data_IF_219395182100
#
_entry.id   IF_219395182100
#
_cell.length_a   1.000
_cell.length_b   1.000
_cell.length_c   1.000
_cell.angle_alpha   90.00
_cell.angle_beta   90.00
_cell.angle_gamma   90.00
#
_symmetry.space_group_name_H-M   'P 1'
#
loop_
_entity.id
_entity.type
_entity.pdbx_description
1 polymer ?
#
# COMPACT_ATOMS: atom_id res chain seq x y z
N UNK A 1 27.68 13.02 -0.65
CA UNK A 1 27.32 11.59 -0.65
C UNK A 1 26.84 11.03 -1.58
N UNK A 2 26.74 9.75 -1.77
CA UNK A 2 26.10 9.01 -3.08
C UNK A 2 25.39 8.09 -2.53
N UNK A 3 23.93 7.52 -3.01
CA UNK A 3 23.38 6.34 -2.75
C UNK A 3 24.07 4.95 -2.70
N UNK A 4 23.88 4.34 -1.37
CA UNK A 4 24.43 2.80 -1.76
C UNK A 4 24.30 2.40 -2.75
N UNK A 5 25.16 1.39 -3.29
CA UNK A 5 24.58 0.62 -4.07
C UNK A 5 24.22 -0.94 -3.89
N UNK A 6 23.44 -1.57 -4.05
CA UNK A 6 22.69 -3.08 -3.59
C UNK A 6 23.23 -3.67 -4.34
N UNK A 7 24.14 -4.25 -3.25
CA UNK A 7 24.81 -5.78 -3.92
C UNK A 7 23.93 -6.87 -3.31
N UNK A 8 22.87 -7.88 -4.19
CA UNK A 8 21.99 -9.04 -3.67
C UNK A 8 22.79 -9.89 -3.48
N UNK A 9 23.99 -10.55 -3.78
CA UNK A 9 25.01 -11.65 -3.33
C UNK A 9 25.37 -11.06 -1.91
N UNK A 10 24.90 -9.94 -1.45
CA UNK A 10 25.84 -9.83 0.36
C UNK A 10 24.35 -10.23 0.91
N UNK A 11 23.49 -9.75 0.85
CA UNK A 11 21.91 -10.11 1.36
C UNK A 11 21.54 -12.20 0.94
N UNK A 12 22.03 -12.99 0.10
CA UNK A 12 21.25 -14.29 0.23
C UNK A 12 21.95 -14.90 1.40
N UNK A 13 21.00 -15.54 1.66
CA UNK A 13 21.33 -16.94 2.89
C UNK A 13 21.62 -18.09 2.53
N UNK A 14 22.79 -18.45 2.39
CA UNK A 14 22.71 -20.06 1.53
C UNK A 14 22.47 -21.15 2.79
N UNK A 15 21.75 -20.57 3.70
CA UNK A 15 21.12 -21.66 4.86
C UNK A 15 19.30 -21.31 4.75
N UNK A 16 19.01 -20.94 3.81
CA UNK A 16 17.80 -20.45 3.72
C UNK A 16 17.21 -21.90 2.90
N UNK A 17 16.26 -22.77 3.56
CA UNK A 17 15.33 -23.71 3.23
C UNK A 17 14.31 -23.52 2.30
N UNK A 18 14.36 -24.17 0.32
CA UNK A 18 13.60 -23.89 -0.07
C UNK A 18 12.36 -23.90 0.22
N UNK A 19 10.98 -22.56 0.15
CA UNK A 19 9.69 -23.31 0.46
C UNK A 19 9.03 -23.68 -0.52
N UNK A 20 7.72 -24.67 -0.01
CA UNK A 20 6.67 -25.28 -0.73
C UNK A 20 6.36 -24.20 -1.79
N UNK A 21 6.04 -24.51 -3.34
CA UNK A 21 5.40 -23.76 -3.75
C UNK A 21 4.82 -24.30 -5.12
N UNK A 22 3.78 -24.45 -5.72
CA UNK A 22 2.74 -24.58 -6.92
C UNK A 22 2.08 -26.04 -6.04
N UNK A 23 1.77 -26.25 -5.00
CA UNK A 23 0.87 -27.43 -4.45
C UNK A 23 -0.19 -27.08 -4.60
N UNK A 24 -1.13 -28.23 -4.56
CA UNK A 24 -2.63 -28.29 -4.48
C UNK A 24 -3.29 -28.74 -3.55
N UNK A 25 -3.53 -27.36 -2.48
CA UNK A 25 -4.11 -27.18 -1.41
C UNK A 25 -5.50 -27.22 -1.32
N UNK A 26 -6.10 -26.86 -2.56
CA UNK A 26 -7.28 -26.22 -2.99
C UNK A 26 -7.90 -25.27 -1.93
N UNK A 27 -7.25 -24.02 -1.95
CA UNK A 27 -7.27 -23.12 -0.85
C UNK A 27 -7.46 -22.02 -1.55
N UNK A 28 -8.75 -21.42 -1.40
CA UNK A 28 -9.14 -20.28 -2.18
C UNK A 28 -9.02 -18.55 -1.33
N UNK A 29 -8.45 -18.18 -1.71
CA UNK A 29 -8.80 -16.30 -1.13
C UNK A 29 -9.66 -15.72 -0.59
N UNK A 30 -10.92 -16.60 -0.68
CA UNK A 30 -12.19 -16.01 0.17
C UNK A 30 -11.90 -16.88 1.20
N UNK A 31 -11.35 -18.10 1.49
CA UNK A 31 -11.72 -19.26 2.74
C UNK A 31 -10.81 -17.79 3.58
N UNK A 32 -10.46 -16.77 3.43
CA UNK A 32 -8.71 -16.64 4.17
C UNK A 32 -9.70 -14.97 4.24
N UNK A 33 -10.71 -14.61 3.85
CA UNK A 33 -11.17 -13.31 4.06
C UNK A 33 -11.53 -13.37 5.75
N UNK A 34 -11.18 -12.06 6.69
CA UNK A 34 -11.88 -12.05 7.98
C UNK A 34 -11.13 -13.26 9.04
N UNK A 35 -9.84 -13.91 8.53
CA UNK A 35 -8.70 -14.29 9.10
C UNK A 35 -8.08 -13.30 9.68
N UNK A 36 -6.91 -13.71 10.98
CA UNK A 36 -5.99 -12.88 10.93
C UNK A 36 -4.75 -12.97 10.45
N UNK A 37 -4.17 -12.14 10.03
CA UNK A 37 -2.65 -12.46 9.38
C UNK A 37 -2.28 -13.26 9.72
N UNK A 38 -1.83 -14.30 11.07
CA UNK A 38 -1.31 -15.29 11.54
C UNK A 38 -2.06 -16.51 11.69
N UNK A 39 -3.18 -16.33 10.99
CA UNK A 39 -3.86 -17.54 10.24
C UNK A 39 -3.13 -18.84 9.80
N UNK A 40 -2.70 -19.95 10.51
CA UNK A 40 -1.65 -20.88 9.29
C UNK A 40 -2.55 -21.37 8.02
N UNK A 41 -3.42 -20.91 8.09
CA UNK A 41 -4.29 -21.32 6.55
C UNK A 41 -3.48 -20.30 5.32
N UNK A 42 -2.71 -19.44 5.44
CA UNK A 42 -2.20 -18.44 5.07
C UNK A 42 -1.02 -19.13 4.69
N UNK A 43 0.06 -19.72 5.14
CA UNK A 43 0.98 -20.60 4.43
C UNK A 43 0.97 -21.84 3.22
N UNK A 44 -0.84 -22.28 4.03
CA UNK A 44 -0.88 -23.62 2.71
C UNK A 44 -1.85 -22.85 1.19
N UNK A 45 -2.42 -21.58 1.07
CA UNK A 45 -2.47 -20.58 0.45
C UNK A 45 -1.59 -20.00 -0.71
N UNK A 46 -0.31 -19.70 0.45
CA UNK A 46 1.03 -19.33 -0.17
C UNK A 46 1.80 -20.12 -0.66
N UNK A 47 1.71 -21.61 -0.26
CA UNK A 47 1.98 -23.19 -1.09
C UNK A 47 1.75 -23.06 -2.47
N UNK A 48 0.53 -22.71 -2.79
CA UNK A 48 0.03 -22.93 -3.91
C UNK A 48 0.45 -21.82 -5.15
N UNK A 49 1.39 -20.75 -4.60
CA UNK A 49 1.64 -20.56 -5.90
C UNK A 49 3.45 -20.36 -6.33
N UNK A 50 3.30 -20.42 -7.44
CA UNK A 50 4.89 -20.50 -8.24
C UNK A 50 5.62 -19.40 -8.20
N UNK A 51 6.61 -19.59 -8.36
CA UNK A 51 7.68 -18.14 -8.17
C UNK A 51 7.47 -17.43 -9.51
N UNK A 52 6.89 -17.77 -10.12
CA UNK A 52 6.85 -17.13 -11.48
C UNK A 52 5.84 -16.27 -11.75
N UNK A 53 4.57 -16.70 -10.55
CA UNK A 53 3.49 -15.94 -10.32
C UNK A 53 3.55 -14.54 -9.76
N UNK A 54 4.55 -15.61 -8.62
CA UNK A 54 4.58 -14.20 -7.31
C UNK A 54 5.20 -13.44 -7.87
N UNK A 55 6.75 -13.71 -8.95
CA UNK A 55 7.23 -12.52 -9.78
C UNK A 55 6.49 -11.43 -10.19
N UNK A 56 5.48 -11.96 -11.26
CA UNK A 56 5.05 -11.26 -11.98
C UNK A 56 3.53 -10.13 -11.29
N UNK A 57 2.95 -10.94 -10.09
CA UNK A 57 2.05 -10.31 -9.27
C UNK A 57 3.26 -8.36 -8.47
N UNK A 58 3.87 -8.74 -7.86
CA UNK A 58 4.91 -8.15 -7.22
C UNK A 58 5.46 -6.95 -7.91
N UNK A 59 6.28 -7.97 -9.58
CA UNK A 59 6.87 -6.65 -10.32
C UNK A 59 6.08 -5.93 -11.03
N UNK A 60 4.86 -6.55 -11.26
CA UNK A 60 4.25 -5.51 -12.46
C UNK A 60 2.73 -4.80 -11.57
N UNK A 61 2.60 -4.02 -10.67
CA UNK A 61 1.56 -3.43 -10.27
C UNK A 61 0.90 -2.29 -11.02
N UNK A 62 0.63 -2.08 -12.43
CA UNK A 62 0.29 -1.77 -13.04
C UNK A 62 -1.12 -0.77 -12.51
N UNK A 63 -1.16 0.09 -11.44
CA UNK A 63 -2.80 0.68 -11.20
C UNK A 63 -3.74 -0.77 -10.36
N UNK A 64 -3.15 -1.91 -10.44
CA UNK A 64 -3.58 -3.12 -9.82
C UNK A 64 -2.81 -4.32 -10.58
N UNK A 65 -3.66 -5.00 -9.71
CA UNK A 65 -2.56 -6.45 -10.34
C UNK A 65 -3.90 -7.30 -11.03
N UNK A 66 -3.35 -8.58 -11.95
CA UNK A 66 -4.04 -9.52 -12.37
C UNK A 66 -4.92 -10.04 -11.42
N UNK A 67 -5.49 -11.20 -12.05
CA UNK A 67 -5.64 -12.16 -11.55
C UNK A 67 -5.37 -13.73 -10.99
N UNK A 68 -5.01 -14.20 -10.51
CA UNK A 68 -4.68 -15.46 -10.08
C UNK A 68 -5.01 -16.48 -9.95
N UNK A 69 -5.83 -17.38 -10.70
CA UNK A 69 -6.83 -17.82 -10.70
C UNK A 69 -6.90 -19.25 -9.86
N UNK A 70 -5.11 -19.94 -9.20
CA UNK A 70 -4.91 -20.93 -8.24
C UNK A 70 -4.65 -20.23 -7.17
N UNK A 71 -5.37 -19.46 -6.91
CA UNK A 71 -5.51 -19.01 -5.54
C UNK A 71 -7.30 -18.15 -5.46
N UNK A 72 -7.78 -17.78 -6.52
CA UNK A 72 -9.38 -17.03 -6.31
C UNK A 72 -9.14 -15.67 -6.40
N UNK A 73 -7.89 -15.22 -6.40
CA UNK A 73 -7.49 -13.73 -6.24
C UNK A 73 -7.83 -13.34 -7.18
N UNK A 74 -8.86 -12.07 -7.34
CA UNK A 74 -9.73 -10.67 -8.07
C UNK A 74 -8.15 -10.20 -9.24
N UNK A 75 -8.38 -9.71 -10.19
CA UNK A 75 -8.04 -8.62 -11.13
C UNK A 75 -8.28 -7.38 -9.74
N UNK A 76 -7.53 -6.44 -9.58
CA UNK A 76 -7.93 -5.19 -8.70
C UNK A 76 -7.64 -3.90 -9.74
N UNK A 77 -7.80 -2.78 -9.27
CA UNK A 77 -8.02 -1.84 -9.89
C UNK A 77 -7.25 -0.41 -8.90
N UNK A 78 -6.74 0.45 -9.15
CA UNK A 78 -6.60 1.23 -8.43
C UNK A 78 -5.91 2.53 -8.82
N UNK A 79 -6.70 3.92 -8.06
CA UNK A 79 -6.76 5.42 -8.82
C UNK A 79 -5.74 5.87 -8.13
N UNK A 80 -5.73 7.35 -8.38
CA UNK A 80 -4.91 8.36 -7.88
C UNK A 80 -5.53 9.53 -7.94
N UNK A 81 -5.17 10.53 -6.81
CA UNK A 81 -5.90 11.98 -6.85
C UNK A 81 -6.46 12.19 -4.98
N UNK A 82 -5.63 12.49 -4.78
CA UNK A 82 -5.79 13.24 -2.87
C UNK A 82 -7.14 14.03 -2.86
N UNK A 83 -6.98 15.11 -3.84
CA UNK A 83 -8.35 15.59 -4.37
C UNK A 83 -9.41 15.52 -5.04
N UNK A 84 -9.84 14.34 -5.50
CA UNK A 84 -10.78 13.48 -6.12
C UNK A 84 -10.31 12.60 -6.99
N UNK A 85 -10.90 11.35 -7.54
CA UNK A 85 -10.53 10.39 -8.47
C UNK A 85 -9.91 10.95 -9.82
N UNK A 86 -8.36 11.19 -10.33
CA UNK A 86 -7.77 11.62 -11.11
C UNK A 86 -7.11 10.30 -11.81
N UNK A 87 -6.34 10.70 -12.33
CA UNK A 87 -5.07 9.63 -13.59
C UNK A 87 -5.88 8.64 -13.84
N UNK A 88 -5.95 8.00 -15.17
CA UNK A 88 -5.96 6.74 -14.82
C UNK A 88 -7.71 6.23 -14.66
N UNK A 89 -8.44 7.59 -14.26
CA UNK A 89 -10.15 6.59 -14.48
C UNK A 89 -10.56 7.54 -15.63
N UNK A 90 -11.12 6.49 -16.47
CA UNK A 90 -11.84 6.91 -17.44
C UNK A 90 -13.19 7.28 -17.69
N UNK A 91 -13.40 8.58 -18.57
CA UNK A 91 -14.48 8.64 -19.04
C UNK A 91 -14.75 10.46 -18.06
N UNK A 92 -14.14 10.98 -17.25
CA UNK A 92 -14.40 12.12 -17.15
C UNK A 92 -15.96 12.36 -15.83
N UNK A 93 -16.18 12.85 -14.99
CA UNK A 93 -17.78 12.88 -14.63
C UNK A 93 -17.13 12.76 -13.23
N UNK A 94 -16.03 13.06 -12.36
CA UNK A 94 -15.83 12.64 -11.23
C UNK A 94 -15.87 14.39 -10.42
N UNK A 95 -16.06 14.38 -8.47
CA UNK A 95 -16.26 15.30 -8.30
C UNK A 95 -14.26 15.45 -7.74
N UNK A 96 -14.53 16.91 -8.16
CA UNK A 96 -13.36 17.76 -7.87
C UNK A 96 -13.37 18.31 -6.17
N UNK A 97 -12.69 17.52 -5.30
CA UNK A 97 -12.55 17.98 -3.51
C UNK A 97 -11.72 18.71 -3.11
N UNK A 98 -11.72 19.74 -2.21
CA UNK A 98 -10.86 20.61 -1.74
C UNK A 98 -9.59 19.51 -1.29
N UNK A 99 -8.09 20.81 -1.64
CA UNK A 99 -7.48 19.84 -1.67
C UNK A 99 -7.12 19.82 0.00
N UNK A 100 -6.25 18.50 0.35
CA UNK A 100 -5.90 18.04 1.80
C UNK A 100 -5.28 19.67 2.28
N UNK A 101 -4.38 20.19 2.31
CA UNK A 101 -4.09 20.95 3.21
C UNK A 101 -5.04 21.91 2.85
N UNK A 102 -6.04 22.73 2.01
CA UNK A 102 -7.34 23.05 1.85
C UNK A 102 -8.63 22.52 3.45
N UNK A 103 -8.86 21.11 3.19
CA UNK A 103 -9.44 21.00 4.17
C UNK A 103 -8.89 20.72 5.53
N UNK A 104 -7.76 20.51 5.79
CA UNK A 104 -6.84 20.42 6.96
C UNK A 104 -7.05 22.12 8.01
N UNK A 105 -7.65 22.60 7.11
CA UNK A 105 -7.82 24.19 7.34
C UNK A 105 -9.22 24.34 8.31
N UNK A 106 -10.17 23.79 8.32
CA UNK A 106 -11.38 23.28 8.86
C UNK A 106 -11.04 22.85 10.24
N UNK A 107 -10.08 22.21 10.81
CA UNK A 107 -9.33 21.14 12.00
C UNK A 107 -10.51 20.18 11.95
N UNK A 108 -11.67 19.91 11.27
CA UNK A 108 -13.04 19.40 11.04
C UNK A 108 -12.93 17.73 10.93
N UNK A 109 -12.60 17.01 11.64
CA UNK A 109 -12.33 15.73 10.98
C UNK A 109 -13.48 14.99 10.87
N UNK A 110 -14.98 15.24 11.26
CA UNK A 110 -16.28 14.96 10.17
C UNK A 110 -16.31 15.31 9.20
N UNK A 111 -15.77 16.78 9.15
CA UNK A 111 -15.84 17.00 6.98
C UNK A 111 -14.87 15.86 6.39
N UNK A 112 -13.60 15.98 6.88
CA UNK A 112 -12.74 14.96 6.36
C UNK A 112 -13.18 13.20 5.78
N UNK A 113 -14.14 12.99 6.62
CA UNK A 113 -14.74 11.75 7.17
C UNK A 113 -15.87 12.06 6.26
N UNK A 114 -17.02 13.02 5.90
CA UNK A 114 -17.50 12.95 4.65
C UNK A 114 -17.03 13.35 3.26
N UNK A 115 -16.10 14.03 3.40
CA UNK A 115 -15.51 13.89 2.11
C UNK A 115 -14.77 12.20 2.04
N UNK A 116 -14.55 11.81 2.88
CA UNK A 116 -13.82 10.24 2.13
C UNK A 116 -14.83 9.69 2.07
N UNK A 117 -16.19 9.67 2.36
CA UNK A 117 -16.66 8.57 2.02
C UNK A 117 -17.72 9.26 1.00
N UNK A 118 -17.89 9.97 0.60
CA UNK A 118 -18.37 10.66 -1.01
C UNK A 118 -17.43 10.26 -2.12
N UNK A 119 -15.77 10.62 -1.65
CA UNK A 119 -14.89 10.28 -3.00
C UNK A 119 -14.95 8.28 -2.67
N UNK A 120 -15.39 8.00 -1.69
CA UNK A 120 -15.06 6.23 -1.48
C UNK A 120 -16.33 5.73 -2.53
N UNK A 121 -17.58 6.46 -2.47
CA UNK A 121 -18.75 6.11 -3.21
C UNK A 121 -18.52 6.03 -4.64
N UNK A 122 -17.60 7.53 -5.20
CA UNK A 122 -17.69 7.21 -6.33
C UNK A 122 -16.31 6.28 -7.09
N UNK A 123 -15.36 6.02 -6.03
CA UNK A 123 -14.52 5.00 -6.22
C UNK A 123 -14.97 3.75 -6.48
N UNK A 124 -16.33 3.37 -5.82
CA UNK A 124 -17.63 2.07 -5.77
C UNK A 124 -17.42 1.99 -7.16
N UNK A 125 -18.17 3.09 -7.84
CA UNK A 125 -18.52 3.54 -9.35
C UNK A 125 -17.97 2.78 -10.16
N UNK A 126 -17.09 3.45 -10.09
CA UNK A 126 -15.65 3.07 -10.98
C UNK A 126 -15.05 1.69 -11.37
N UNK A 127 -15.29 1.18 -9.56
CA UNK A 127 -14.84 -0.52 -10.25
C UNK A 127 -13.29 -0.36 -9.04
N UNK A 128 -12.60 1.11 -8.07
CA UNK A 128 -12.08 0.52 -7.65
C UNK A 128 -11.61 0.02 -6.63
N UNK A 129 -10.27 -0.77 -6.03
CA UNK A 129 -10.30 -1.57 -4.83
C UNK A 129 -9.48 -0.98 -3.89
N UNK A 130 -8.40 -0.05 -4.78
CA UNK A 130 -7.23 1.22 -4.10
C UNK A 130 -7.08 2.42 -4.61
N UNK A 131 -6.28 3.11 -3.88
CA UNK A 131 -6.53 4.55 -3.86
C UNK A 131 -5.53 4.55 -3.58
N UNK A 132 -3.96 5.94 -4.01
CA UNK A 132 -2.94 6.15 -3.55
C UNK A 132 -3.22 7.54 -3.16
N UNK A 133 -3.63 7.24 -2.37
CA UNK A 133 -3.84 8.33 -1.08
C UNK A 133 -4.61 8.18 0.34
N UNK A 134 -4.72 8.79 1.34
CA UNK A 134 -4.08 9.93 1.57
C UNK A 134 -2.82 10.30 1.43
N UNK A 135 -2.27 11.86 1.08
CA UNK A 135 -1.14 12.11 1.36
C UNK A 135 -0.71 13.08 2.40
N UNK A 136 0.51 12.25 3.61
CA UNK A 136 0.30 12.74 4.89
C UNK A 136 1.71 13.06 4.83
N UNK A 137 2.69 13.42 4.34
CA UNK A 137 4.02 14.26 4.50
C UNK A 137 3.60 15.52 5.17
N UNK A 138 4.65 15.83 6.22
CA UNK A 138 4.74 17.20 6.74
C UNK A 138 5.00 18.46 5.85
N UNK A 139 4.61 19.48 5.78
CA UNK A 139 5.44 20.67 5.69
C UNK A 139 6.55 21.35 6.24
N UNK A 140 7.40 21.52 4.93
CA UNK A 140 8.85 22.02 5.74
C UNK A 140 9.03 22.93 4.93
N UNK A 141 8.79 23.27 3.90
CA UNK A 141 9.08 24.91 3.19
C UNK A 141 7.88 25.03 1.99
N UNK A 142 7.25 26.43 2.36
CA UNK A 142 6.36 26.69 1.17
C UNK A 142 6.91 26.29 -0.62
N UNK A 143 7.87 26.01 -0.41
CA UNK A 143 8.45 25.58 -2.19
C UNK A 143 8.28 24.33 -1.88
N UNK A 144 7.88 23.45 -1.28
CA UNK A 144 7.70 21.86 -1.29
C UNK A 144 7.24 21.21 -2.69
N UNK A 145 6.25 21.32 -3.24
CA UNK A 145 6.40 21.61 -4.56
C UNK A 145 4.76 20.23 -4.84
N UNK A 146 4.79 19.92 -3.49
CA UNK A 146 3.21 18.87 -3.37
C UNK A 146 2.78 19.73 -2.18
N UNK A 147 2.71 20.58 -1.16
CA UNK A 147 2.16 21.01 -0.11
C UNK A 147 0.66 21.30 -0.48
N UNK A 148 0.27 21.34 -1.40
CA UNK A 148 -1.22 21.39 -1.74
C UNK A 148 -2.07 19.88 -1.53
N UNK A 149 -1.04 19.09 -1.78
CA UNK A 149 -2.15 17.36 -1.38
C UNK A 149 -1.57 17.28 0.05
N UNK A 150 -0.78 17.54 1.04
CA UNK A 150 -0.27 17.14 2.17
C UNK A 150 -1.05 17.89 3.35
N UNK A 151 -1.65 17.82 4.73
CA UNK A 151 -2.73 18.00 5.15
C UNK A 151 -1.87 19.52 6.17
N UNK A 152 -0.58 19.26 6.49
CA UNK A 152 0.07 20.01 7.50
C UNK A 152 1.17 19.93 7.89
N UNK A 153 2.15 20.61 8.29
CA UNK A 153 3.18 20.74 8.83
C UNK A 153 2.81 19.97 10.32
N UNK A 154 1.96 20.03 10.69
CA UNK A 154 1.53 19.26 12.04
C UNK A 154 1.24 18.15 11.91
N UNK A 155 2.57 17.41 13.17
CA UNK A 155 2.03 15.64 12.20
C UNK A 155 0.89 14.86 13.18
N UNK A 156 0.54 15.76 14.02
CA UNK A 156 -0.57 14.92 14.56
C UNK A 156 -1.93 15.39 14.39
N UNK A 157 -1.97 16.80 13.74
CA UNK A 157 -3.12 17.24 12.76
C UNK A 157 -3.06 16.37 11.05
N UNK A 158 -2.11 16.59 11.21
CA UNK A 158 -2.34 15.56 9.76
C UNK A 158 -2.37 13.81 9.47
N UNK A 159 -1.98 13.84 10.88
CA UNK A 159 -2.56 11.64 11.55
C UNK A 159 -3.63 12.17 11.38
N UNK A 160 -4.23 13.17 12.43
CA UNK A 160 -5.81 12.89 13.16
C UNK A 160 -6.74 13.14 12.06
N UNK A 161 -6.47 13.78 10.81
CA UNK A 161 -7.06 13.69 9.46
C UNK A 161 -6.98 12.69 8.82
N UNK A 162 -6.25 12.12 8.81
CA UNK A 162 -5.26 10.93 7.75
C UNK A 162 -6.69 9.92 8.40
N UNK A 163 -6.29 9.77 9.80
CA UNK A 163 -7.02 8.45 9.98
C UNK A 163 -8.66 8.71 9.90
N UNK A 164 -8.89 10.07 9.91
CA UNK A 164 -10.57 9.80 9.16
C UNK A 164 -11.14 10.13 7.78
N UNK A 165 -9.91 9.65 7.26
CA UNK A 165 -9.58 9.71 5.25
C UNK A 165 -10.01 8.49 5.29
N UNK A 166 -8.81 7.53 6.05
CA UNK A 166 -8.32 6.48 6.15
C UNK A 166 -9.82 5.32 6.17
N UNK A 167 -10.55 5.94 7.10
CA UNK A 167 -11.63 4.98 7.87
C UNK A 167 -12.45 5.19 6.96
N UNK A 168 -12.62 6.34 6.62
CA UNK A 168 -14.04 6.72 6.01
C UNK A 168 -13.95 6.19 4.49
N UNK A 169 -12.50 5.50 3.55
CA UNK A 169 -12.71 5.37 2.48
C UNK A 169 -12.53 3.75 2.82
N UNK A 170 -12.29 3.11 3.94
CA UNK A 170 -12.07 1.43 4.11
C UNK A 170 -13.78 0.66 4.41
N UNK A 171 -14.53 1.91 4.97
CA UNK A 171 -15.90 1.59 5.32
C UNK A 171 -16.81 1.07 3.87
N UNK A 172 -16.21 1.61 2.44
CA UNK A 172 -16.44 1.25 1.46
C UNK A 172 -15.49 -0.11 0.89
N UNK A 173 -14.58 -0.88 1.90
CA UNK A 173 -13.83 -1.72 1.57
C UNK A 173 -12.39 -1.38 0.72
N UNK A 174 -12.18 -0.23 0.08
CA UNK A 174 -11.47 0.39 -0.54
C UNK A 174 -9.92 0.52 0.54
N UNK A 175 -8.77 -0.45 0.14
CA UNK A 175 -7.83 0.12 0.70
C UNK A 175 -6.91 1.68 0.61
N UNK A 176 -6.74 2.52 0.79
CA UNK A 176 -5.66 3.76 1.42
C UNK A 176 -4.66 3.22 1.43
N UNK A 177 -3.54 3.95 0.39
CA UNK A 177 -2.03 3.22 0.14
C UNK A 177 -1.86 5.04 0.50
N UNK A 178 -1.67 5.12 1.67
CA UNK A 178 -0.78 6.48 2.43
C UNK A 178 0.35 6.42 2.17
N UNK A 179 0.52 7.51 1.81
CA UNK A 179 1.73 8.62 0.69
C UNK A 179 2.27 9.52 1.42
N UNK A 180 3.92 9.98 1.44
CA UNK A 180 4.66 8.93 0.96
C UNK A 180 5.72 8.27 1.65
N UNK A 181 5.92 7.80 2.58
CA UNK A 181 6.49 7.01 3.65
C UNK A 181 7.92 6.91 3.27
N UNK A 182 8.74 7.72 3.83
CA UNK A 182 8.16 9.10 4.35
C UNK A 182 9.59 9.69 3.73
N UNK A 183 9.74 11.29 5.04
CA UNK A 183 10.42 12.17 4.33
C UNK A 183 10.38 12.91 2.63
N UNK A 184 8.87 13.13 1.92
CA UNK A 184 9.16 13.17 0.60
C UNK A 184 8.99 14.31 1.05
N UNK A 185 9.10 15.39 1.77
CA UNK A 185 8.99 16.86 2.32
C UNK A 185 9.35 17.91 0.88
N UNK A 186 10.20 17.38 0.11
CA UNK A 186 10.61 17.99 -1.66
C UNK A 186 10.62 17.26 -2.14
N UNK A 187 9.77 18.18 -3.46
CA UNK A 187 9.48 17.48 -5.05
C UNK A 187 10.44 17.19 -5.60
N UNK A 188 11.38 18.18 -5.55
CA UNK A 188 12.02 18.66 -6.77
C UNK A 188 13.45 17.88 -6.53
N UNK A 189 13.80 17.02 -7.73
CA UNK A 189 14.53 15.60 -7.40
C UNK A 189 14.64 14.41 -7.13
N UNK A 190 13.07 14.26 -6.39
CA UNK A 190 13.03 13.39 -5.55
C UNK A 190 12.94 11.81 -6.14
N UNK A 191 12.92 11.72 -7.32
CA UNK A 191 13.00 10.45 -8.60
C UNK A 191 14.58 10.89 -8.71
N UNK A 192 15.01 11.53 -8.65
CA UNK A 192 16.78 11.64 -9.11
C UNK A 192 17.85 11.35 -8.30
N UNK A 193 17.64 10.64 -7.21
CA UNK A 193 18.04 10.30 -5.86
C UNK A 193 18.74 11.21 -5.18
N UNK A 194 17.17 12.08 -4.60
CA UNK A 194 17.50 12.80 -3.58
C UNK A 194 17.98 12.13 -2.12
N UNK A 195 18.67 12.76 -1.65
CA UNK A 195 19.11 12.24 0.05
C UNK A 195 18.73 12.93 0.67
N UNK A 196 17.72 12.51 1.94
CA UNK A 196 16.90 13.31 2.95
C UNK A 196 17.82 12.81 4.04
N UNK A 197 17.97 13.95 4.76
CA UNK A 197 18.83 13.78 5.80
C UNK A 197 18.18 14.38 7.32
N UNK A 198 17.62 13.57 8.53
CA UNK A 198 17.53 13.93 9.25
C UNK A 198 17.60 13.24 10.53
N UNK A 199 17.79 13.86 12.26
CA UNK A 199 17.87 12.78 12.87
C UNK A 199 16.75 12.03 13.03
N UNK A 200 16.94 10.49 14.03
CA UNK A 200 16.23 9.32 14.40
C UNK A 200 15.01 10.14 15.05
N UNK A 201 15.23 10.81 16.26
CA UNK A 201 14.11 11.41 16.56
C UNK A 201 13.38 12.11 16.02
N UNK A 202 13.82 13.47 14.88
CA UNK A 202 13.01 14.29 14.01
C UNK A 202 12.03 12.87 12.89
N UNK A 203 12.86 11.88 12.55
CA UNK A 203 11.85 11.06 11.82
C UNK A 203 10.88 10.46 12.50
N UNK A 204 11.51 10.13 13.90
CA UNK A 204 9.70 9.29 14.34
C UNK A 204 8.82 10.24 14.91
N UNK A 205 9.24 11.63 15.74
CA UNK A 205 8.40 12.43 15.80
C UNK A 205 7.67 13.69 14.91
N UNK A 206 8.23 13.48 13.85
CA UNK A 206 7.96 14.72 13.26
C UNK A 206 7.14 13.81 11.65
N UNK A 207 8.21 12.99 10.26
CA UNK A 207 7.76 12.92 9.24
C UNK A 207 7.40 11.70 9.26
N UNK A 208 7.63 10.23 10.08
CA UNK A 208 7.05 9.44 10.06
C UNK A 208 5.69 9.14 11.49
N UNK A 209 5.70 10.41 12.27
CA UNK A 209 4.18 10.82 13.30
C UNK A 209 3.12 10.65 12.51
N UNK A 210 2.55 11.11 11.67
CA UNK A 210 1.51 10.92 10.75
C UNK A 210 1.24 9.70 10.26
N UNK A 211 2.23 8.71 9.73
CA UNK A 211 1.65 7.68 9.33
C UNK A 211 1.48 6.58 10.73
N UNK A 212 2.34 6.77 11.87
CA UNK A 212 2.20 6.12 12.60
C UNK A 212 0.70 6.03 13.54
N UNK A 213 0.30 7.50 13.51
CA UNK A 213 -1.04 7.99 13.99
C UNK A 213 -1.95 6.86 13.52
N UNK A 214 -2.05 7.05 12.07
CA UNK A 214 -3.02 6.49 11.31
C UNK A 214 -2.67 4.49 11.72
N UNK A 215 -1.66 4.05 11.19
CA UNK A 215 -1.65 2.83 11.56
C UNK A 215 -1.95 1.94 12.57
N UNK A 216 -1.63 2.98 13.75
CA UNK A 216 -1.71 2.60 15.08
C UNK A 216 -3.69 2.88 15.78
N UNK A 217 -3.92 4.08 15.17
CA UNK A 217 -5.75 4.04 15.37
C UNK A 217 -7.05 4.04 14.48
N UNK A 218 -6.48 3.74 12.97
CA UNK A 218 -7.75 3.58 12.12
C UNK A 218 -8.25 2.15 12.65
N UNK A 219 -8.95 2.57 12.41
CA UNK A 219 -10.25 0.91 12.34
C UNK A 219 -11.28 1.02 11.43
N UNK A 220 -11.96 0.11 11.34
CA UNK A 220 -13.00 -0.57 10.77
C UNK A 220 -13.36 -1.78 10.78
N UNK A 221 -14.20 -2.01 9.60
CA UNK A 221 -14.89 -3.91 9.78
C UNK A 221 -15.46 -4.88 8.54
N UNK A 222 -14.67 -5.52 8.20
CA UNK A 222 -15.42 -6.23 7.07
C UNK A 222 -16.76 -7.06 7.61
N UNK A 223 -17.49 -7.53 6.98
CA UNK A 223 -18.18 -8.38 6.39
C UNK A 223 -17.29 -9.79 5.83
N UNK A 224 -17.83 -10.99 6.23
CA UNK A 224 -17.32 -12.12 5.48
C UNK A 224 -18.42 -13.14 5.33
N UNK A 225 -18.37 -14.27 4.74
CA UNK A 225 -19.20 -14.86 5.15
C UNK A 225 -18.23 -16.40 5.72
N UNK A 226 -18.72 -16.86 6.45
CA UNK A 226 -18.21 -18.13 7.66
C UNK A 226 -17.72 -19.29 6.03
N UNK A 227 -16.86 -20.03 5.89
CA UNK A 227 -16.79 -21.35 5.04
C UNK A 227 -17.61 -22.26 5.30
N UNK A 228 -17.44 -22.78 6.86
CA UNK A 228 -17.98 -23.83 7.76
C UNK A 228 -19.03 -23.33 7.66
N UNK A 229 -19.92 -22.30 8.08
CA UNK A 229 -21.55 -22.46 8.40
C UNK A 229 -21.99 -21.17 7.43
N UNK A 230 -21.40 -21.08 6.29
CA UNK A 230 -22.43 -19.44 5.42
C UNK A 230 -22.65 -18.24 6.34
N UNK A 231 -22.90 -18.56 7.09
CA UNK A 231 -23.23 -17.63 7.94
C UNK A 231 -22.44 -16.06 7.51
N UNK A 232 -23.31 -15.04 7.84
CA UNK A 232 -22.59 -13.78 7.72
C UNK A 232 -21.99 -13.58 9.05
N UNK A 233 -20.24 -13.25 9.01
CA UNK A 233 -20.30 -12.50 10.31
C UNK A 233 -19.20 -11.21 9.65
N UNK A 234 -18.74 -10.39 10.87
CA UNK A 234 -18.02 -9.21 11.19
C UNK A 234 -17.26 -9.07 11.68
N UNK A 235 -15.87 -8.84 11.73
CA UNK A 235 -14.70 -8.62 11.72
C UNK A 235 -14.28 -7.73 11.73
N UNK A 236 -13.97 -6.81 13.24
CA UNK A 236 -13.11 -5.40 13.37
C UNK A 236 -11.67 -5.77 12.96
N UNK A 237 -11.26 -5.06 12.08
CA UNK A 237 -9.58 -4.62 11.86
C UNK A 237 -9.13 -3.45 12.05
N UNK A 238 -7.64 -2.95 11.00
CA UNK A 238 -7.25 -1.93 11.03
C UNK A 238 -7.43 -1.32 9.47
N UNK A 239 -7.99 -0.20 9.72
CA UNK A 239 -8.40 0.16 8.28
C UNK A 239 -6.77 0.58 7.40
N UNK A 240 -6.04 0.87 8.18
CA UNK A 240 -4.58 0.92 7.65
C UNK A 240 -3.99 -0.17 6.81
N UNK A 241 -4.10 -0.83 6.20
CA UNK A 241 -4.13 -1.88 5.21
C UNK A 241 -2.71 -1.42 4.01
N UNK A 242 -3.00 -0.44 3.65
CA UNK A 242 -1.59 -0.46 2.69
C UNK A 242 -1.13 1.08 2.59
N UNK A 243 -0.02 0.90 2.38
CA UNK A 243 1.33 2.08 2.37
C UNK A 243 1.87 2.29 1.52
N UNK A 244 2.50 3.84 0.66
CA UNK A 244 2.71 3.83 -0.46
C UNK A 244 4.62 4.48 -0.19
N UNK A 245 5.54 3.40 0.09
CA UNK A 245 7.08 4.27 0.41
C UNK A 245 7.16 5.32 -0.75
N UNK A 246 8.37 5.71 -0.43
CA UNK A 246 8.62 7.27 -1.30
C UNK A 246 9.49 7.33 -1.57
N UNK A 247 10.03 8.09 -3.04
CA UNK A 247 10.86 8.03 -3.83
C UNK A 247 12.51 8.33 -3.25
N UNK A 248 12.67 9.13 -2.50
CA UNK A 248 13.65 9.69 -1.55
C UNK A 248 14.60 8.83 -0.71
N UNK A 249 15.74 8.95 -0.98
CA UNK A 249 16.83 8.49 0.15
C UNK A 249 16.56 8.96 1.55
N UNK A 250 16.87 7.90 2.63
CA UNK A 250 17.34 8.33 4.08
C UNK A 250 18.21 8.13 3.86
N UNK A 251 19.64 9.22 4.45
CA UNK A 251 20.53 8.97 4.52
C UNK A 251 21.52 8.50 3.15
N UNK A 252 21.99 7.08 3.24
CA UNK A 252 22.67 6.88 1.59
C UNK A 252 21.02 5.47 0.95
N UNK A 253 20.46 5.24 1.74
CA UNK A 253 19.42 4.40 1.29
C UNK A 253 18.22 4.74 0.55
N UNK A 254 17.68 3.93 -0.26
CA UNK A 254 16.33 4.50 -0.45
C UNK A 254 15.21 4.10 0.05
N UNK A 255 14.16 5.33 0.39
CA UNK A 255 13.50 4.93 1.48
C UNK A 255 12.42 3.31 1.57
N UNK A 256 12.01 3.23 0.24
CA UNK A 256 11.18 1.67 0.13
C UNK A 256 12.29 0.67 -0.29
N UNK A 257 13.67 0.57 0.25
CA UNK A 257 14.63 -0.26 0.33
C UNK A 257 15.30 0.03 1.45
N UNK A 258 14.62 0.27 2.83
CA UNK A 258 15.20 0.63 4.05
C UNK A 258 14.61 -0.84 4.65
N UNK A 259 14.66 -1.83 5.39
CA UNK A 259 14.61 -3.24 6.23
C UNK A 259 14.40 -1.80 7.32
N UNK A 260 15.14 -1.20 8.21
CA UNK A 260 14.61 -0.15 9.51
C UNK A 260 12.82 0.51 9.00
N UNK A 261 12.70 1.01 7.89
CA UNK A 261 11.69 1.67 8.18
C UNK A 261 10.53 0.88 7.68
N UNK A 262 10.58 0.17 6.01
CA UNK A 262 9.27 -0.78 5.92
C UNK A 262 9.24 -2.49 7.26
N UNK A 263 9.98 -2.56 7.63
CA UNK A 263 9.84 -4.18 8.27
C UNK A 263 9.99 -3.28 10.05
N UNK A 264 11.08 -2.89 10.51
CA UNK A 264 11.70 -2.97 11.73
C UNK A 264 10.58 -1.93 12.30
N UNK A 265 10.30 -0.28 11.96
CA UNK A 265 9.66 0.53 12.22
C UNK A 265 8.29 0.43 11.84
N UNK A 266 7.61 0.55 11.19
CA UNK A 266 6.03 -0.03 10.54
C UNK A 266 5.27 -1.13 10.72
N UNK A 267 6.36 -2.36 10.33
CA UNK A 267 5.47 -3.56 11.11
C UNK A 267 5.78 -4.00 12.63
N UNK A 268 7.26 -4.50 12.85
CA UNK A 268 7.37 -4.78 13.99
C UNK A 268 7.51 -3.80 15.53
N UNK A 269 7.42 -2.29 14.73
CA UNK A 269 7.25 -1.67 16.54
C UNK A 269 5.56 -0.86 16.32
N UNK A 270 5.01 -0.80 14.95
CA UNK A 270 3.79 -0.50 14.96
C UNK A 270 2.72 -1.51 14.71
N UNK A 271 3.22 -2.38 14.14
CA UNK A 271 2.13 -3.65 14.18
C UNK A 271 1.66 -3.70 12.67
N UNK A 272 1.68 -3.13 11.85
CA UNK A 272 1.10 -3.29 10.61
C UNK A 272 1.52 -4.18 9.73
N UNK A 273 -0.05 -4.11 9.44
CA UNK A 273 -0.18 -6.36 9.02
C UNK A 273 -0.28 -6.17 7.47
N UNK A 274 -0.41 -4.68 6.72
CA UNK A 274 -0.73 -4.58 5.29
C UNK A 274 0.03 -4.53 3.95
N UNK A 275 0.07 -4.30 2.81
CA UNK A 275 0.73 -4.34 1.89
C UNK A 275 1.63 -2.83 1.50
N UNK A 276 2.85 -3.13 1.70
CA UNK A 276 3.81 -1.36 0.81
C UNK A 276 3.61 -1.57 -0.47
N UNK A 277 3.51 -0.60 -1.12
CA UNK A 277 3.61 -0.38 -2.61
C UNK A 277 4.69 0.08 -3.01
N UNK A 278 5.61 0.82 -3.74
CA UNK A 278 6.11 1.83 -4.38
C UNK A 278 5.55 2.60 -4.89
N UNK A 279 6.13 3.90 -4.46
CA UNK A 279 6.32 4.74 -5.72
C UNK A 279 6.06 4.56 -6.75
N UNK A 280 5.88 5.26 -8.02
CA UNK A 280 6.17 5.25 -9.36
C UNK A 280 7.45 4.89 -10.00
N UNK A 281 7.78 3.66 -10.49
CA UNK A 281 9.16 3.14 -10.31
C UNK A 281 9.10 2.86 -12.10
N UNK A 282 9.32 4.46 -12.93
CA UNK A 282 9.83 4.47 -13.90
C UNK A 282 11.17 4.66 -14.05
N UNK A 283 11.97 4.54 -13.09
CA UNK A 283 13.50 5.40 -13.27
C UNK A 283 14.18 4.31 -12.41
N UNK A 284 15.17 4.20 -12.66
CA UNK A 284 16.51 3.52 -12.17
C UNK A 284 16.72 3.71 -10.75
N UNK A 285 15.96 4.03 -9.71
CA UNK A 285 16.01 4.29 -8.59
C UNK A 285 15.72 3.19 -7.33
N UNK A 286 14.89 2.23 -8.09
CA UNK A 286 14.48 1.00 -7.44
C UNK A 286 15.25 -0.61 -7.48
N UNK A 287 15.86 -1.23 -6.48
CA UNK A 287 16.08 -2.39 -6.91
C UNK A 287 15.06 -3.15 -6.05
N UNK A 288 14.79 -4.06 -7.05
CA UNK A 288 13.59 -5.07 -6.97
C UNK A 288 14.12 -6.09 -5.31
N UNK A 289 14.83 -6.75 -5.70
CA UNK A 289 15.72 -7.07 -4.56
C UNK A 289 15.52 -6.60 -2.94
N UNK A 290 16.25 -5.77 -3.60
CA UNK A 290 15.95 -4.57 -2.11
C UNK A 290 15.02 -4.51 -1.30
N UNK A 291 14.14 -3.88 -2.42
CA UNK A 291 12.18 -3.64 -2.21
C UNK A 291 11.51 -5.22 -1.08
N UNK A 292 11.75 -5.75 -2.09
CA UNK A 292 11.12 -6.78 -1.30
C UNK A 292 11.87 -7.80 -0.01
N UNK A 293 13.39 -7.73 0.13
CA UNK A 293 14.11 -7.67 0.85
C UNK A 293 13.77 -6.76 1.90
N UNK A 294 13.51 -5.48 1.97
CA UNK A 294 13.23 -4.41 3.09
C UNK A 294 11.74 -4.53 3.39
N UNK A 295 10.75 -5.78 2.99
CA UNK A 295 9.45 -5.30 3.06
C UNK A 295 8.23 -4.23 2.28
N UNK A 296 8.51 -3.46 1.10
CA UNK A 296 8.15 -3.33 0.50
C UNK A 296 7.79 -4.17 -0.89
N UNK A 297 6.32 -4.28 -0.71
CA UNK A 297 6.13 -5.56 -1.11
C UNK A 297 5.29 -5.60 -2.55
N UNK A 298 5.01 -4.51 -3.08
CA UNK A 298 4.76 -4.05 -4.74
C UNK A 298 5.07 -3.01 -4.89
N UNK A 299 5.61 -3.07 -6.32
CA UNK A 299 6.48 -2.52 -7.37
C UNK A 299 5.52 -1.34 -8.38
N UNK A 300 4.86 -0.58 -8.23
CA UNK A 300 4.06 0.40 -8.96
C UNK A 300 4.93 1.08 -10.23
N UNK A 301 4.67 -0.20 -11.45
CA UNK A 301 5.67 0.04 -12.58
C UNK A 301 4.62 -0.38 -13.77
N UNK A 302 4.97 0.07 -14.99
CA UNK A 302 4.44 -0.31 -16.26
C UNK A 302 5.79 -1.89 -16.52
N UNK A 303 5.47 -2.45 -17.42
CA UNK A 303 6.08 -3.99 -17.14
C UNK A 303 6.98 -4.00 -17.68
N UNK A 304 7.12 -2.43 -18.79
CA UNK A 304 8.39 -2.25 -19.62
C UNK A 304 9.90 -1.93 -19.20
N UNK A 305 9.85 -1.04 -17.86
CA UNK A 305 11.13 0.02 -17.82
C UNK A 305 11.76 -0.34 -16.59
N UNK A 306 11.16 -1.46 -15.92
CA UNK A 306 11.77 -2.15 -14.68
C UNK A 306 12.66 -3.54 -14.51
N UNK A 307 13.61 -3.29 -14.23
CA UNK A 307 14.65 -4.81 -14.32
C UNK A 307 13.84 -5.70 -13.33
N UNK A 308 13.93 -6.94 -13.85
CA UNK A 308 13.48 -8.37 -12.96
C UNK A 308 14.41 -8.55 -11.55
N UNK A 309 13.47 -8.93 -10.59
CA UNK A 309 14.68 -9.78 -9.97
C UNK A 309 15.66 -10.72 -9.92
N UNK A 310 17.08 -10.12 -9.66
CA UNK A 310 18.24 -11.17 -10.04
C UNK A 310 18.08 -12.38 -9.63
N UNK A 311 17.75 -12.57 -8.43
CA UNK A 311 18.08 -14.09 -7.86
C UNK A 311 16.90 -14.57 -7.57
N UNK A 312 15.47 -14.46 -8.78
CA UNK A 312 14.27 -15.40 -8.59
C UNK A 312 14.27 -16.43 -7.77
N UNK A 313 15.05 -17.40 -7.75
CA UNK A 313 14.80 -18.74 -8.23
C UNK A 313 15.46 -19.06 -7.05
N UNK A 314 16.53 -17.84 -5.71
CA UNK A 314 16.92 -18.71 -4.66
C UNK A 314 15.90 -18.90 -3.58
N UNK A 315 15.90 -19.63 -2.76
CA UNK A 315 15.62 -19.70 -1.20
C UNK A 315 15.09 -18.50 -0.69
N UNK A 316 15.90 -17.43 -0.51
CA UNK A 316 16.17 -16.18 0.11
C UNK A 316 14.87 -15.15 -0.58
N UNK A 317 15.35 -15.13 -1.91
CA UNK A 317 14.11 -14.45 -3.14
C UNK A 317 12.73 -15.30 -2.67
N UNK A 318 12.30 -16.28 -2.65
CA UNK A 318 10.91 -17.33 -2.83
C UNK A 318 10.58 -16.95 -1.20
N UNK A 319 11.21 -16.84 -0.19
CA UNK A 319 11.10 -16.34 1.42
C UNK A 319 10.46 -15.02 1.31
N UNK A 320 11.28 -13.88 0.44
CA UNK A 320 10.84 -12.98 0.00
C UNK A 320 9.77 -12.20 -0.25
N UNK A 321 9.57 -13.21 -1.17
CA UNK A 321 8.71 -13.00 -2.09
C UNK A 321 6.82 -13.25 -1.69
N UNK A 322 7.02 -14.42 -1.19
CA UNK A 322 6.08 -15.01 -0.06
C UNK A 322 5.12 -14.46 0.64
N UNK A 323 6.74 -13.50 1.11
CA UNK A 323 5.96 -12.74 2.61
C UNK A 323 5.39 -11.63 2.08
N UNK A 324 5.35 -11.28 0.78
CA UNK A 324 5.51 -10.05 -0.19
C UNK A 324 4.11 -10.14 -0.19
N UNK A 325 3.35 -11.29 -1.06
CA UNK A 325 2.61 -11.79 -1.51
C UNK A 325 1.46 -11.86 -0.35
N UNK A 326 1.97 -12.41 0.78
CA UNK A 326 0.98 -12.73 2.10
C UNK A 326 0.94 -11.41 2.39
N UNK A 327 1.46 -10.18 2.77
CA UNK A 327 1.07 -9.28 2.76
C UNK A 327 0.31 -8.41 2.11
N UNK A 328 0.36 -8.45 1.13
CA UNK A 328 -0.68 -8.10 -0.63
C UNK A 328 -2.25 -8.98 -0.71
N UNK A 329 -1.96 -9.90 -0.31
CA UNK A 329 -3.33 -11.28 -0.22
C UNK A 329 -4.38 -10.58 0.46
N UNK A 330 -3.35 -10.27 2.00
CA UNK A 330 -4.28 -10.15 3.17
C UNK A 330 -5.09 -8.72 2.64
N UNK A 331 -4.40 -7.69 2.52
CA UNK A 331 -5.08 -6.46 1.96
C UNK A 331 -6.30 -6.69 0.91
N UNK A 332 -5.92 -7.17 0.16
CA UNK A 332 -6.93 -7.92 -0.99
C UNK A 332 -7.81 -8.91 -0.49
N UNK A 333 -7.83 -9.84 0.40
CA UNK A 333 -9.23 -10.36 1.21
C UNK A 333 -9.83 -9.65 1.58
N UNK A 334 -9.15 -9.11 2.53
CA UNK A 334 -10.46 -7.73 3.27
C UNK A 334 -10.50 -6.62 2.52
N UNK A 335 -10.60 -6.24 1.00
CA UNK A 335 -10.74 -5.39 0.76
C UNK A 335 -12.58 -5.44 -0.30
N UNK A 336 -13.09 -4.80 -0.85
CA UNK A 336 -13.98 -4.57 -1.34
C UNK A 336 -13.45 -5.85 -3.56
N UNK A 337 -12.43 -5.93 -3.00
CA UNK A 337 -11.96 -6.55 -4.53
C UNK A 337 -12.54 -7.92 -4.47
N UNK A 338 -12.54 -8.65 -3.57
CA UNK A 338 -13.65 -10.22 -3.00
C UNK A 338 -15.08 -9.69 -2.89
N UNK A 339 -15.65 -8.75 -3.08
CA UNK A 339 -17.36 -8.60 -3.22
C UNK A 339 -17.47 -9.02 -4.66
N UNK A 340 -16.74 -9.25 -5.45
CA UNK A 340 -17.18 -9.80 -6.81
C UNK A 340 -17.49 -8.21 -7.65
N UNK A 341 -18.05 -8.20 -9.08
CA UNK A 341 -18.05 -6.86 -9.57
C UNK A 341 -18.49 -6.32 -9.04
N UNK A 342 -18.47 -4.72 -8.82
CA UNK A 342 -19.23 -3.89 -8.12
C UNK A 342 -20.49 -3.56 -8.93
N UNK A 343 -21.95 -3.50 -8.34
CA UNK A 343 -23.26 -3.37 -8.83
C UNK A 343 -22.60 -2.38 -10.00
N UNK A 344 -23.68 -2.54 -11.24
CA UNK A 344 -24.11 -1.90 -12.49
C UNK A 344 -24.50 -0.54 -11.94
N UNK A 345 -23.73 0.72 -11.53
CA UNK A 345 -24.76 1.73 -11.36
C UNK A 345 -24.70 2.74 -12.59
N UNK A 346 -26.20 2.26 -13.04
CA UNK A 346 -26.32 3.47 -13.69
C UNK A 346 -26.54 5.04 -13.15
N UNK A 347 -25.23 5.89 -13.07
CA UNK A 347 -25.44 7.52 -12.94
C UNK A 347 -26.25 8.23 -14.20
N UNK A 348 -27.45 8.56 -13.93
CA UNK A 348 -28.52 9.15 -14.30
C UNK A 348 -28.47 10.81 -14.46
N UNK A 349 -27.37 11.74 -14.92
CA UNK A 349 -27.68 13.34 -14.39
C UNK A 349 -28.91 13.74 -14.90
N UNK A 350 -29.60 14.29 -14.11
CA UNK A 350 -30.37 15.42 -14.29
C UNK A 350 -30.04 16.73 -14.49
#
# INVERSE_FOLDING_TARGET
>A
FRPKEYDVAEHVDPSDEMPLTREKNGISLSDLRGRPMDDPLWEKLLDQLGTNVMTIILNNHNHGTDSVDSVGKPRTFEGDGPAGIGIFVDDGGHCGFPSEYAVAQSWDRDLVRRMGEAMADEMLVTGMNGWHAPAMNTHRSPFGGRDFEYYSEDPLLAGALGTAMVEAVFSRGIYAQMKHFCLNDQDTNRSAHLLTWASEQAIREIYARPFEIVVKNARGSIDYLDDQTGERKTRGMSAAIAVMSSYNYIGSTWAGGSKALCTELLRDEWGFEGHVVSDWSLYDYTNKNQAFYAGTDVNLTTTLTTGQMQDAESATAVKAMRRCMHHYLYSIANSNAMNGKPPTVRVTYK
#
